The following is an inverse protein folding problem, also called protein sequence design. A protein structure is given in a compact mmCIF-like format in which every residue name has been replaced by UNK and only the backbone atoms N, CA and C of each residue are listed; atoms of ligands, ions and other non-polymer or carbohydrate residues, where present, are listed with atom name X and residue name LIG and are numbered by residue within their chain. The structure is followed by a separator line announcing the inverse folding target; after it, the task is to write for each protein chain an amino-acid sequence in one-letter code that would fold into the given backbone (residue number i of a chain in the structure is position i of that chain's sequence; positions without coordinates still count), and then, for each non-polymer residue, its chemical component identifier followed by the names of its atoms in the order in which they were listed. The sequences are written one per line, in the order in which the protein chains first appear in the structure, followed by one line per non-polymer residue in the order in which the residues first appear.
data_IF_915838589614
#
_entry.id   IF_915838589614
#
_cell.length_a   1.000
_cell.length_b   1.000
_cell.length_c   1.000
_cell.angle_alpha   90.00
_cell.angle_beta   90.00
_cell.angle_gamma   90.00
#
_symmetry.space_group_name_H-M   'P 1'
#
loop_
_entity.id
_entity.type
_entity.pdbx_description
1 polymer ?
#
# COMPACT_ATOMS: atom_id res chain seq x y z
N UNK A 1 -21.18 -23.85 -17.12
CA UNK A 1 -19.65 -24.44 -17.28
C UNK A 1 -18.74 -23.73 -17.62
N UNK A 2 -19.05 -22.49 -17.68
CA UNK A 2 -17.36 -21.49 -17.68
C UNK A 2 -17.03 -20.87 -16.59
N UNK A 3 -17.87 -20.50 -15.16
CA UNK A 3 -17.33 -20.22 -14.05
C UNK A 3 -16.80 -21.15 -13.23
N UNK A 4 -16.67 -22.59 -13.43
CA UNK A 4 -15.92 -22.73 -12.97
C UNK A 4 -14.31 -23.48 -12.87
N UNK A 5 -13.85 -23.24 -14.56
CA UNK A 5 -12.43 -22.92 -14.80
C UNK A 5 -11.30 -22.11 -14.07
N UNK A 6 -12.09 -20.56 -13.87
CA UNK A 6 -11.67 -19.50 -13.24
C UNK A 6 -11.06 -20.18 -11.63
N UNK A 7 -11.79 -21.13 -10.69
CA UNK A 7 -11.66 -21.21 -9.54
C UNK A 7 -10.21 -22.45 -9.67
N UNK A 8 -9.94 -22.82 -10.32
CA UNK A 8 -8.82 -23.88 -10.26
C UNK A 8 -7.48 -23.90 -11.07
N UNK A 9 -7.30 -22.73 -11.32
CA UNK A 9 -5.77 -21.67 -11.42
C UNK A 9 -5.66 -21.21 -10.22
N UNK A 10 -6.23 -21.42 -9.21
CA UNK A 10 -5.72 -20.90 -7.82
C UNK A 10 -5.06 -21.53 -7.04
N UNK A 11 -5.26 -22.89 -7.21
CA UNK A 11 -4.65 -24.31 -6.13
C UNK A 11 -3.66 -24.88 -7.23
N UNK A 12 -2.71 -23.80 -7.97
CA UNK A 12 -1.22 -24.90 -8.28
C UNK A 12 -0.60 -24.73 -6.82
N UNK A 13 -0.39 -26.12 -5.97
CA UNK A 13 0.27 -25.99 -5.02
C UNK A 13 1.80 -26.06 -5.41
N UNK A 14 1.85 -24.87 -5.24
CA UNK A 14 3.46 -24.50 -5.92
C UNK A 14 3.75 -24.86 -4.39
N UNK A 15 4.67 -25.80 -4.05
CA UNK A 15 5.71 -25.92 -3.14
C UNK A 15 6.96 -24.97 -2.81
N UNK A 16 6.06 -23.88 -3.27
CA UNK A 16 7.21 -22.72 -2.67
C UNK A 16 7.11 -22.72 -0.94
N UNK A 17 8.53 -22.97 -0.22
CA UNK A 17 8.51 -22.34 0.96
C UNK A 17 8.06 -21.02 0.95
N UNK A 18 7.15 -20.43 0.32
CA UNK A 18 6.65 -19.32 0.67
C UNK A 18 6.71 -18.80 2.62
N UNK A 19 7.69 -18.50 3.03
CA UNK A 19 7.96 -17.38 4.16
C UNK A 19 6.86 -16.44 4.06
N UNK A 20 6.27 -16.59 5.05
CA UNK A 20 5.09 -15.70 5.57
C UNK A 20 5.98 -14.49 6.59
N UNK A 21 5.56 -13.45 6.40
CA UNK A 21 5.53 -12.24 7.65
C UNK A 21 4.96 -11.14 8.11
N UNK A 22 4.83 -10.52 8.75
CA UNK A 22 4.16 -9.90 9.02
C UNK A 22 4.59 -8.27 8.95
N UNK A 23 4.13 -7.05 8.74
CA UNK A 23 4.87 -6.04 8.49
C UNK A 23 3.51 -4.65 9.25
N UNK A 24 4.30 -3.80 9.84
CA UNK A 24 3.31 -2.23 10.19
C UNK A 24 4.51 -1.12 10.33
N UNK A 25 3.56 -0.25 9.83
CA UNK A 25 4.66 1.18 9.59
C UNK A 25 3.55 2.17 10.09
N UNK A 26 4.46 3.60 9.31
CA UNK A 26 3.68 4.62 9.08
C UNK A 26 3.61 5.04 7.70
N UNK A 27 2.58 5.65 7.47
CA UNK A 27 2.27 6.46 5.84
C UNK A 27 2.57 7.87 6.09
N UNK A 28 3.11 8.67 5.27
CA UNK A 28 3.22 9.56 4.70
C UNK A 28 2.35 10.31 3.66
N UNK A 29 0.75 10.34 3.50
CA UNK A 29 0.13 10.74 2.30
C UNK A 29 0.05 12.11 1.77
N UNK A 30 0.27 12.34 0.38
CA UNK A 30 0.40 13.42 -0.18
C UNK A 30 -0.75 13.47 -1.78
N UNK A 31 -1.83 14.34 -1.39
CA UNK A 31 -2.08 14.11 -2.84
C UNK A 31 -1.31 15.40 -3.90
N UNK A 32 -1.40 15.03 -4.93
CA UNK A 32 -0.74 15.52 -6.08
C UNK A 32 -1.37 15.87 -7.66
N UNK A 33 -1.13 16.76 -8.25
CA UNK A 33 -2.01 17.50 -9.09
C UNK A 33 -3.39 18.32 -8.48
N UNK A 34 -2.92 18.52 -7.36
CA UNK A 34 -4.45 19.20 -6.72
C UNK A 34 -4.20 20.91 -6.78
N UNK A 35 -4.47 21.15 -8.31
CA UNK A 35 -4.56 22.72 -8.46
C UNK A 35 -5.14 23.40 -7.38
N UNK A 36 -6.71 22.95 -7.30
CA UNK A 36 -7.69 23.65 -6.60
C UNK A 36 -7.42 23.67 -5.15
N UNK A 37 -6.74 22.98 -4.61
CA UNK A 37 -6.38 23.10 -3.02
C UNK A 37 -5.19 23.13 -2.47
N UNK A 38 -5.33 23.35 -1.52
CA UNK A 38 -4.21 23.47 -0.62
C UNK A 38 -3.47 22.14 -0.01
N UNK A 39 -3.03 21.21 0.04
CA UNK A 39 -3.14 19.83 0.57
C UNK A 39 -1.81 19.75 1.04
N UNK A 40 -1.91 19.56 2.22
CA UNK A 40 -0.67 18.76 3.32
C UNK A 40 -0.68 17.39 3.58
N UNK A 41 0.41 16.94 3.61
CA UNK A 41 0.77 15.33 3.71
C UNK A 41 0.53 15.03 5.11
N UNK A 42 -0.52 13.84 5.03
CA UNK A 42 -1.10 13.38 6.59
C UNK A 42 -0.68 12.04 6.46
N UNK A 43 -0.06 11.86 8.07
CA UNK A 43 0.31 10.71 8.82
C UNK A 43 -1.16 9.53 8.87
N UNK A 44 -0.71 8.52 8.84
CA UNK A 44 -1.27 7.45 8.48
C UNK A 44 -0.83 6.40 9.36
N UNK A 45 -1.07 4.58 9.01
CA UNK A 45 -0.38 3.94 9.09
C UNK A 45 -0.54 2.54 8.69
N UNK A 46 -0.22 1.50 8.13
CA UNK A 46 -0.47 0.18 7.77
C UNK A 46 -0.36 -0.92 8.59
N UNK A 47 -0.72 -1.79 8.38
CA UNK A 47 -0.47 -2.95 8.60
C UNK A 47 -0.90 -4.30 7.92
N UNK A 48 0.11 -5.21 7.28
CA UNK A 48 -0.02 -6.78 7.03
C UNK A 48 0.79 -7.77 6.92
N UNK A 49 0.37 -8.36 5.75
CA UNK A 49 0.95 -9.72 5.44
C UNK A 49 1.92 -9.39 4.15
N UNK A 50 2.72 -9.98 4.28
CA UNK A 50 3.83 -10.38 3.11
C UNK A 50 4.17 -12.04 2.94
N UNK A 51 4.38 -13.00 1.62
CA UNK A 51 4.37 -14.07 1.24
C UNK A 51 5.86 -13.69 0.91
N UNK A 52 6.95 -14.07 1.14
CA UNK A 52 7.92 -13.57 0.47
C UNK A 52 8.69 -15.27 0.25
N UNK A 53 9.09 -15.94 -0.82
CA UNK A 53 9.85 -16.91 -0.67
C UNK A 53 11.58 -16.70 -0.55
N UNK A 54 12.38 -17.54 -0.04
CA UNK A 54 13.41 -17.60 1.00
C UNK A 54 14.05 -17.71 -0.45
N UNK A 55 14.83 -16.31 -0.63
CA UNK A 55 15.55 -16.29 -1.83
C UNK A 55 16.60 -16.04 -1.69
N UNK A 56 18.31 -16.81 -1.61
CA UNK A 56 19.64 -16.41 -1.62
C UNK A 56 19.96 -15.50 -3.21
N UNK A 57 19.02 -15.67 -3.85
CA UNK A 57 19.10 -15.18 -5.59
C UNK A 57 19.42 -13.61 -5.48
N UNK A 58 20.11 -13.34 -6.35
CA UNK A 58 19.67 -11.53 -7.06
C UNK A 58 18.60 -11.23 -6.71
N UNK A 59 17.73 -11.95 -7.70
CA UNK A 59 16.44 -11.21 -7.76
C UNK A 59 15.40 -12.26 -6.79
N UNK A 60 14.47 -11.91 -5.98
CA UNK A 60 13.10 -12.17 -5.27
C UNK A 60 11.82 -11.18 -5.67
N UNK A 61 11.01 -12.31 -5.41
CA UNK A 61 9.32 -11.70 -5.46
C UNK A 61 8.72 -11.76 -4.67
N UNK A 62 8.02 -11.08 -3.60
CA UNK A 62 7.00 -11.07 -2.65
C UNK A 62 5.47 -10.50 -3.14
N UNK A 63 4.42 -10.87 -2.74
CA UNK A 63 3.16 -10.45 -2.62
C UNK A 63 2.98 -9.95 -1.47
N UNK A 64 2.29 -8.81 -1.13
CA UNK A 64 1.63 -8.19 0.34
C UNK A 64 0.50 -8.06 0.39
N UNK A 65 -0.45 -8.40 1.05
CA UNK A 65 -1.76 -7.50 1.61
C UNK A 65 -1.70 -6.91 2.76
N UNK A 66 -2.16 -5.16 2.39
CA UNK A 66 -2.12 -4.22 3.43
C UNK A 66 -3.15 -3.74 4.14
N UNK A 67 -3.43 -3.48 5.06
CA UNK A 67 -4.50 -2.44 5.22
C UNK A 67 -3.79 -0.75 5.60
N UNK A 68 -3.91 -0.16 4.89
CA UNK A 68 -3.57 1.21 4.91
C UNK A 68 -4.62 2.52 5.23
N UNK A 69 -4.55 2.91 6.04
CA UNK A 69 -4.97 4.30 6.59
C UNK A 69 -3.79 5.23 5.93
N UNK A 70 -4.95 6.46 4.94
CA UNK A 70 -4.07 7.03 4.24
C UNK A 70 -4.82 8.35 4.44
N UNK A 71 -4.45 9.03 3.34
CA UNK A 71 -5.75 10.67 3.84
C UNK A 71 -4.91 12.20 3.46
N UNK A 72 -5.08 13.23 3.49
CA UNK A 72 -4.80 14.53 3.44
C UNK A 72 -4.94 15.17 4.41
N UNK A 73 -4.86 16.68 4.45
CA UNK A 73 -5.31 18.16 4.89
C UNK A 73 -5.48 18.70 3.43
N UNK A 74 -6.69 19.61 4.12
CA UNK A 74 -6.83 20.25 2.78
C UNK A 74 -7.45 21.66 3.48
N UNK A 75 -7.00 22.86 2.73
CA UNK A 75 -7.67 23.90 3.12
C UNK A 75 -8.08 24.85 1.39
N UNK A 76 -9.14 25.46 1.65
CA UNK A 76 -9.82 25.99 0.48
C UNK A 76 -10.52 27.05 1.00
N UNK A 77 -10.02 28.44 0.82
CA UNK A 77 -10.34 29.76 1.54
C UNK A 77 -10.38 29.47 2.93
N UNK A 78 -11.63 30.00 3.39
CA UNK A 78 -12.17 29.56 5.09
C UNK A 78 -12.27 28.18 5.18
N UNK A 79 -12.62 27.36 4.35
CA UNK A 79 -12.95 26.12 4.98
C UNK A 79 -11.42 25.40 5.17
N UNK A 80 -11.42 24.46 6.05
CA UNK A 80 -10.45 23.70 6.08
C UNK A 80 -10.83 22.03 6.55
N UNK A 81 -10.33 21.38 6.50
CA UNK A 81 -10.34 19.63 7.06
C UNK A 81 -9.61 18.75 6.61
N UNK A 82 -10.03 17.54 7.15
CA UNK A 82 -9.10 16.26 7.50
C UNK A 82 -9.69 15.30 6.43
N UNK A 83 -8.98 14.55 5.18
CA UNK A 83 -9.64 13.48 4.91
C UNK A 83 -9.17 12.37 5.21
N UNK A 84 -9.75 10.98 5.63
CA UNK A 84 -8.79 9.90 5.88
C UNK A 84 -9.66 8.71 4.83
N UNK A 85 -8.49 7.98 4.11
CA UNK A 85 -8.61 7.21 3.15
C UNK A 85 -8.40 5.88 3.51
N UNK A 86 -8.89 4.49 4.37
CA UNK A 86 -8.84 3.53 4.07
C UNK A 86 -8.87 2.20 3.27
N UNK A 87 -7.43 2.01 3.14
CA UNK A 87 -7.35 1.03 1.61
C UNK A 87 -6.94 -0.51 2.51
N UNK A 88 -7.15 -1.46 1.59
CA UNK A 88 -7.03 -2.48 1.38
C UNK A 88 -5.68 -2.93 0.13
N UNK A 89 -4.82 -2.88 0.10
CA UNK A 89 -3.74 -3.05 -0.83
C UNK A 89 -2.91 -3.93 -0.88
N UNK A 90 -2.43 -4.78 -2.06
CA UNK A 90 -2.33 -6.03 -2.94
C UNK A 90 -1.14 -5.13 -3.40
N UNK A 91 -0.04 -5.83 -3.43
CA UNK A 91 1.18 -5.49 -3.54
C UNK A 91 2.16 -6.42 -4.32
N UNK A 92 2.66 -6.70 -5.39
CA UNK A 92 3.36 -7.83 -6.36
C UNK A 92 4.39 -6.76 -6.28
N UNK A 93 5.67 -7.39 -5.72
CA UNK A 93 7.09 -6.61 -5.53
C UNK A 93 7.92 -7.92 -6.35
N UNK A 94 9.13 -6.80 -7.08
CA UNK A 94 10.24 -8.02 -6.91
C UNK A 94 11.65 -6.86 -6.19
N UNK A 95 12.22 -7.86 -5.80
CA UNK A 95 13.91 -7.59 -5.02
C UNK A 95 14.72 -7.58 -5.63
N UNK A 96 16.06 -6.74 -5.32
CA UNK A 96 17.43 -6.80 -6.13
C UNK A 96 18.22 -7.06 -4.66
N UNK A 97 18.40 -8.07 -4.49
CA UNK A 97 18.93 -8.50 -3.27
C UNK A 97 20.56 -7.70 -3.65
N UNK A 98 21.16 -6.65 -3.60
CA UNK A 98 22.27 -6.04 -3.56
C UNK A 98 23.18 -6.73 -2.50
N UNK A 99 23.14 -7.00 -1.32
CA UNK A 99 23.70 -7.75 -0.46
C UNK A 99 22.81 -8.53 0.79
N UNK A 100 23.23 -9.09 1.44
CA UNK A 100 22.30 -9.97 2.31
C UNK A 100 21.59 -9.17 3.53
N UNK A 101 22.01 -7.50 3.42
CA UNK A 101 21.81 -6.85 4.36
C UNK A 101 20.66 -6.03 4.07
N UNK A 102 21.00 -5.92 2.42
CA UNK A 102 20.23 -4.40 1.32
C UNK A 102 19.49 -4.95 0.27
N UNK A 103 18.31 -4.53 0.14
CA UNK A 103 17.53 -4.68 -1.26
C UNK A 103 17.18 -3.53 -1.46
N UNK A 104 16.97 -3.08 -3.06
CA UNK A 104 16.35 -2.16 -3.12
C UNK A 104 14.89 -3.45 -3.88
N UNK A 105 13.56 -2.38 -4.30
CA UNK A 105 12.46 -3.47 -4.73
C UNK A 105 11.30 -2.09 -5.37
N UNK A 106 11.04 -2.90 -6.38
CA UNK A 106 10.16 -2.35 -7.31
C UNK A 106 8.79 -3.54 -7.53
N UNK A 107 7.82 -2.83 -7.88
CA UNK A 107 6.59 -3.62 -8.38
C UNK A 107 5.56 -2.92 -9.19
N UNK A 108 4.39 -3.59 -9.40
CA UNK A 108 3.02 -2.97 -9.24
C UNK A 108 2.11 -3.37 -7.58
N UNK A 109 1.12 -2.25 -7.68
CA UNK A 109 0.13 -2.20 -6.83
C UNK A 109 -0.92 -2.09 -7.55
N UNK A 110 -2.19 -2.38 -6.52
CA UNK A 110 -3.55 -2.38 -6.52
C UNK A 110 -4.08 -2.28 -5.17
N UNK A 111 -5.34 -1.06 -5.40
CA UNK A 111 -5.59 -0.67 -3.86
C UNK A 111 -7.09 -0.45 -3.51
N UNK A 112 -8.33 -1.20 -3.04
CA UNK A 112 -9.47 -1.11 -3.14
C UNK A 112 -9.66 -0.47 -1.69
N UNK A 113 -10.32 0.71 -1.68
CA UNK A 113 -11.03 2.16 -0.85
C UNK A 113 -12.13 1.35 -0.14
N UNK A 114 -11.97 1.32 0.65
CA UNK A 114 -13.12 0.38 1.66
C UNK A 114 -13.88 1.61 2.47
N UNK A 115 -12.84 2.66 2.91
CA UNK A 115 -13.79 3.79 4.04
C UNK A 115 -13.33 4.91 3.53
N UNK A 116 -14.05 6.21 3.39
CA UNK A 116 -13.42 7.56 3.17
C UNK A 116 -14.39 8.50 4.42
N UNK A 117 -13.68 9.13 5.00
CA UNK A 117 -14.12 10.05 6.01
C UNK A 117 -13.81 11.44 6.16
N UNK A 118 -14.76 12.25 5.78
CA UNK A 118 -14.02 13.55 5.96
C UNK A 118 -14.42 14.38 6.88
N UNK A 119 -13.51 14.65 7.86
CA UNK A 119 -13.94 15.79 8.56
C UNK A 119 -13.79 17.44 8.49
N UNK A 120 -14.78 17.99 8.74
CA UNK A 120 -14.67 19.85 8.39
C UNK A 120 -15.03 20.52 9.72
N UNK A 121 -14.29 21.49 9.22
CA UNK A 121 -14.89 22.92 10.60
C UNK A 121 -16.07 23.27 10.84
N UNK A 122 -16.96 22.93 9.57
CA UNK A 122 -18.57 23.12 9.56
C UNK A 122 -19.31 22.54 10.04
N UNK A 123 -18.79 21.37 10.88
CA UNK A 123 -19.61 20.83 11.27
C UNK A 123 -20.94 20.11 10.90
N UNK A 124 -20.62 18.80 9.74
CA UNK A 124 -22.20 17.98 9.67
C UNK A 124 -21.47 17.03 9.06
N UNK A 125 -20.47 16.28 10.03
CA UNK A 125 -20.11 14.73 10.05
C UNK A 125 -20.99 13.67 10.62
N UNK A 126 -21.94 13.65 10.05
CA UNK A 126 -22.81 12.14 10.47
C UNK A 126 -22.75 10.86 9.55
N UNK A 127 -22.73 10.19 10.56
CA UNK A 127 -22.68 8.52 9.48
C UNK A 127 -23.39 8.32 8.31
N UNK A 128 -24.37 9.31 7.90
CA UNK A 128 -24.91 9.13 6.66
C UNK A 128 -24.34 10.32 5.00
N UNK A 129 -23.21 10.91 5.91
CA UNK A 129 -22.30 11.50 4.67
C UNK A 129 -21.11 10.87 4.40
N UNK A 130 -20.63 9.78 5.50
CA UNK A 130 -19.66 8.31 4.72
C UNK A 130 -20.12 7.72 3.68
N UNK A 131 -21.20 7.41 3.28
CA UNK A 131 -21.34 6.66 2.29
C UNK A 131 -21.63 7.65 1.07
N UNK A 132 -22.26 8.53 0.82
CA UNK A 132 -22.38 9.70 -0.34
C UNK A 132 -20.95 10.15 -0.53
N UNK A 133 -19.84 9.89 0.35
CA UNK A 133 -18.40 10.94 0.32
C UNK A 133 -17.82 9.53 -0.36
N UNK A 134 -17.66 8.28 0.02
CA UNK A 134 -17.69 7.06 -0.93
C UNK A 134 -17.50 6.80 -2.33
N UNK A 135 -19.08 7.30 -2.56
CA UNK A 135 -19.28 7.19 -4.06
C UNK A 135 -18.56 8.82 -4.83
N UNK A 136 -17.59 9.66 -4.36
CA UNK A 136 -17.29 10.51 -4.67
C UNK A 136 -16.11 9.99 -5.39
N UNK A 137 -15.23 8.87 -4.80
CA UNK A 137 -14.01 8.75 -4.68
C UNK A 137 -13.56 7.21 -5.89
N UNK A 138 -12.84 7.09 -6.57
CA UNK A 138 -12.81 5.59 -7.50
C UNK A 138 -12.12 5.09 -6.28
N UNK A 139 -12.74 3.91 -6.22
CA UNK A 139 -12.90 2.74 -5.03
C UNK A 139 -11.26 2.05 -5.46
N UNK A 140 -10.96 1.71 -6.58
CA UNK A 140 -9.99 1.31 -7.20
C UNK A 140 -8.67 2.44 -8.17
N UNK A 141 -7.82 2.04 -6.90
CA UNK A 141 -6.41 2.49 -7.05
C UNK A 141 -5.28 1.35 -7.76
N UNK A 142 -4.80 2.26 -8.78
CA UNK A 142 -3.50 1.61 -8.86
C UNK A 142 -2.42 1.95 -9.27
N UNK A 143 -1.07 1.24 -9.69
CA UNK A 143 0.35 2.37 -9.46
C UNK A 143 1.61 1.64 -9.18
N UNK A 144 2.57 2.19 -8.94
CA UNK A 144 4.02 1.44 -9.06
C UNK A 144 4.21 1.53 -7.63
N UNK A 145 5.36 0.71 -7.00
CA UNK A 145 5.92 1.13 -5.93
C UNK A 145 7.51 1.10 -6.21
N UNK A 146 8.40 2.36 -5.44
CA UNK A 146 9.88 1.77 -5.22
C UNK A 146 10.47 2.09 -4.14
N UNK A 147 11.31 1.06 -3.56
CA UNK A 147 11.58 1.49 -2.13
C UNK A 147 13.24 0.59 -2.07
N UNK A 148 13.82 0.97 -0.67
CA UNK A 148 14.62 0.07 -0.40
C UNK A 148 14.30 -0.68 1.40
N UNK A 149 14.85 -1.52 1.19
CA UNK A 149 14.91 -2.81 2.47
C UNK A 149 16.27 -2.87 3.41
N UNK A 150 16.29 -2.75 4.37
CA UNK A 150 16.84 -3.02 5.65
C UNK A 150 16.72 -4.39 6.16
N UNK A 151 17.70 -5.49 6.39
CA UNK A 151 17.81 -6.88 6.83
C UNK A 151 18.96 -7.04 7.99
N UNK A 152 18.69 -6.10 9.07
CA UNK A 152 19.48 -6.29 10.34
C UNK A 152 20.12 -7.23 10.68
N UNK A 153 19.26 -8.02 10.92
CA UNK A 153 19.28 -9.11 11.45
C UNK A 153 17.97 -10.44 10.55
N UNK A 154 18.61 -11.70 10.91
CA UNK A 154 17.58 -13.14 10.31
C UNK A 154 16.19 -12.90 10.66
N UNK A 155 15.30 -12.36 9.71
CA UNK A 155 13.65 -12.03 9.94
C UNK A 155 13.27 -10.74 10.38
N UNK A 156 13.86 -9.72 10.75
CA UNK A 156 13.78 -8.48 10.93
C UNK A 156 14.07 -7.64 9.48
N UNK A 157 13.04 -7.11 8.73
CA UNK A 157 13.36 -5.72 7.44
C UNK A 157 12.45 -4.42 8.34
N UNK A 158 13.64 -3.86 7.68
CA UNK A 158 13.32 -2.60 8.08
C UNK A 158 13.32 -1.82 6.17
N UNK A 159 11.88 -0.99 6.17
CA UNK A 159 12.05 -0.28 4.96
C UNK A 159 11.52 1.13 4.45
N UNK A 160 11.80 1.40 3.14
CA UNK A 160 11.10 2.84 3.23
C UNK A 160 10.46 2.28 1.68
N UNK A 161 9.47 3.04 1.62
CA UNK A 161 8.81 2.66 -0.21
C UNK A 161 8.00 4.28 -0.28
N UNK A 162 8.30 4.24 -1.49
CA UNK A 162 7.11 5.57 -2.50
C UNK A 162 6.11 4.79 -3.25
N UNK A 163 5.25 4.98 -3.24
CA UNK A 163 4.04 4.42 -3.69
C UNK A 163 3.44 5.46 -4.76
N UNK A 164 3.44 5.24 -5.93
CA UNK A 164 2.64 6.59 -7.00
C UNK A 164 1.77 6.18 -7.17
N UNK A 165 0.33 6.89 -7.20
CA UNK A 165 -0.89 6.30 -7.87
C UNK A 165 -1.33 6.85 -9.24
N UNK A 166 -1.56 5.94 -10.19
CA UNK A 166 -1.53 6.51 -11.58
C UNK A 166 -3.31 6.54 -11.56
N UNK A 167 -4.07 5.89 -10.99
CA UNK A 167 -5.06 6.25 -11.02
C UNK A 167 -6.06 7.74 -10.27
N UNK A 168 -6.60 8.32 -10.86
CA UNK A 168 -7.39 9.49 -10.64
C UNK A 168 -8.19 9.26 -9.02
N UNK A 169 -8.30 9.74 -8.32
CA UNK A 169 -8.02 9.92 -7.02
C UNK A 169 -10.05 9.76 -6.82
N UNK A 170 -10.49 10.94 -7.81
CA UNK A 170 -12.34 11.18 -7.87
C UNK A 170 -12.62 10.58 -9.07
N UNK A 171 -13.70 9.68 -8.68
CA UNK A 171 -14.60 9.64 -9.87
C UNK A 171 -15.79 10.33 -10.39
N UNK A 172 -15.31 11.18 -11.96
CA UNK A 172 -16.04 11.43 -12.94
C UNK A 172 -17.29 12.89 -12.27
N UNK A 173 -16.32 13.88 -11.28
CA UNK A 173 -17.25 14.56 -10.42
C UNK A 173 -17.65 15.98 -11.73
N UNK A 174 -18.60 16.11 -12.20
CA UNK A 174 -19.20 17.17 -13.28
C UNK A 174 -18.80 19.04 -12.27
N UNK A 175 -18.19 19.55 -13.24
CA UNK A 175 -17.90 20.66 -13.40
C UNK A 175 -18.73 21.66 -12.86
N UNK A 176 -18.51 22.32 -11.45
CA UNK A 176 -19.65 22.87 -11.28
C UNK A 176 -20.13 22.44 -10.08
N UNK A 177 -20.05 21.27 -9.48
CA UNK A 177 -20.23 20.78 -7.80
C UNK A 177 -19.05 20.13 -7.42
N UNK A 178 -17.92 21.16 -7.50
CA UNK A 178 -16.78 19.80 -6.93
C UNK A 178 -16.61 20.22 -5.12
N UNK A 179 -16.59 19.40 -4.39
CA UNK A 179 -16.68 19.67 -3.33
C UNK A 179 -15.30 20.32 -2.56
N UNK A 180 -15.46 21.34 -1.79
CA UNK A 180 -14.14 22.25 -1.05
C UNK A 180 -13.01 21.17 -1.17
N UNK A 181 -13.30 19.63 -0.74
CA UNK A 181 -11.97 19.40 -0.58
C UNK A 181 -11.53 18.14 -1.94
N UNK A 182 -12.07 18.51 -3.05
CA UNK A 182 -11.38 17.39 -4.38
C UNK A 182 -10.88 18.80 -5.30
N UNK A 183 -10.10 17.82 -6.22
CA UNK A 183 -9.38 18.27 -7.35
C UNK A 183 -9.50 17.34 -8.81
N UNK A 184 -9.93 17.74 -9.65
CA UNK A 184 -10.16 17.17 -10.96
C UNK A 184 -8.56 16.12 -11.25
N UNK A 185 -7.75 16.33 -11.05
CA UNK A 185 -6.36 15.75 -11.38
C UNK A 185 -5.82 15.33 -10.31
N UNK A 186 -6.35 15.03 -8.83
CA UNK A 186 -5.51 14.53 -7.78
C UNK A 186 -5.20 12.84 -7.97
N UNK A 187 -4.00 12.45 -7.11
CA UNK A 187 -3.55 11.21 -7.31
C UNK A 187 -2.51 11.02 -5.73
N UNK A 188 -3.22 9.98 -5.31
CA UNK A 188 -2.41 9.87 -4.05
C UNK A 188 -1.18 9.23 -4.53
N UNK A 189 -0.05 9.85 -3.64
CA UNK A 189 1.18 9.03 -3.51
C UNK A 189 1.53 9.15 -2.26
N UNK A 190 2.01 8.19 -1.47
CA UNK A 190 2.31 8.03 -0.34
C UNK A 190 4.20 7.37 -0.19
N UNK A 191 4.81 8.00 0.91
CA UNK A 191 5.79 7.25 1.45
C UNK A 191 5.53 6.35 2.49
N UNK A 192 6.14 5.23 2.53
CA UNK A 192 5.50 4.24 3.79
C UNK A 192 6.86 3.85 4.44
N UNK A 193 7.55 4.15 5.82
CA UNK A 193 8.00 3.66 6.55
C UNK A 193 7.54 2.05 7.14
N UNK A 194 8.56 1.27 7.43
CA UNK A 194 7.77 -0.25 8.10
C UNK A 194 8.82 -1.16 8.54
N UNK A 195 8.31 -1.47 9.75
CA UNK A 195 9.31 -2.47 9.77
C UNK A 195 8.38 -3.86 10.24
N UNK A 196 9.00 -4.71 9.70
CA UNK A 196 8.40 -5.87 9.54
C UNK A 196 8.98 -7.43 10.14
N UNK A 197 8.52 -8.41 10.33
CA UNK A 197 9.25 -9.71 10.62
C UNK A 197 8.91 -11.02 9.77
N UNK A 198 9.58 -11.67 9.67
CA UNK A 198 9.52 -12.83 8.08
C UNK A 198 9.98 -14.09 9.49
N UNK A 199 8.80 -14.58 9.39
CA UNK A 199 8.44 -16.20 9.98
C UNK A 199 9.49 -17.50 9.18
N UNK A 200 10.20 -18.60 9.90
CA UNK A 200 10.58 -19.95 9.09
C UNK A 200 11.72 -20.00 8.34
N UNK A 201 13.03 -18.54 8.70
CA UNK A 201 14.32 -18.42 8.43
C UNK A 201 15.13 -19.83 9.03
N UNK A 202 14.38 -20.94 9.48
CA UNK A 202 15.69 -21.77 9.77
C UNK A 202 16.42 -21.64 8.65
N UNK A 203 17.51 -21.56 8.57
CA UNK A 203 18.90 -22.32 8.02
C UNK A 203 18.26 -23.33 8.77
N UNK A 204 18.88 -24.61 7.72
CA UNK A 204 19.19 -25.91 7.85
C UNK A 204 20.71 -25.40 7.83
N UNK A 205 21.27 -25.09 8.80
CA UNK A 205 22.83 -25.85 8.86
C UNK A 205 23.05 -27.22 8.34
N UNK A 206 23.45 -26.66 6.57
CA UNK A 206 24.62 -28.37 6.03
C UNK A 206 25.17 -28.54 6.93
N UNK A 207 25.11 -29.26 7.71
CA UNK A 207 26.13 -30.16 8.28
C UNK A 207 27.06 -30.87 7.38
N UNK A 208 28.10 -30.20 7.22
CA UNK A 208 29.06 -30.34 6.26
C UNK A 208 29.29 -32.19 7.12
N UNK A 209 29.24 -32.38 5.25
CA UNK A 209 29.59 -34.18 5.19
C UNK A 209 30.87 -34.01 4.94
N UNK A 210 31.63 -33.36 5.77
CA UNK A 210 33.16 -33.88 6.27
C UNK A 210 33.02 -35.40 6.94
N UNK A 211 32.87 -36.67 5.95
CA UNK A 211 33.38 -38.06 6.46
C UNK A 211 33.33 -39.02 5.27
N UNK A 212 34.48 -39.42 4.99
CA UNK A 212 35.49 -40.04 3.81
C UNK A 212 35.24 -40.09 2.45
#
# INVERSE_FOLDING_TARGET
MKKIFFCLILICPCRMFAQIGIKAGVNFAKVSKASDINSSSKSGFHVGVMLAPVSKKLISSRTELIFSRQGYDYKRGTTSGEVNLDYIQMGQLMSINITKYFSLMFGAQTAYLVSAKVDSTNGSGGSSAENKILDLYNRIDYGYAVGAEAHPVMGLIVGVRYNVSLAKLYQGIQTGQMPSFTSEDAKNNVIQISVGWRFGGNQKKEKDKEEN
#
